data_IF_890121733595
#
_entry.id   IF_890121733595
#
_cell.length_a   1.000
_cell.length_b   1.000
_cell.length_c   1.000
_cell.angle_alpha   90.00
_cell.angle_beta   90.00
_cell.angle_gamma   90.00
#
_symmetry.space_group_name_H-M   'P 1'
#
loop_
_entity.id
_entity.type
_entity.pdbx_description
1 polymer ?
#
# COMPACT_ATOMS: atom_id res chain seq x y z
N UNK A 1 11.88 11.24 -8.11
CA UNK A 1 12.58 11.35 -9.61
C UNK A 1 11.82 10.15 -10.51
N UNK A 2 12.00 9.07 -10.17
CA UNK A 2 12.00 7.96 -11.14
C UNK A 2 10.15 7.64 -11.06
N UNK A 3 9.51 7.34 -10.06
CA UNK A 3 7.99 7.76 -9.55
C UNK A 3 7.73 8.67 -10.21
N UNK A 4 7.59 10.08 -10.27
CA UNK A 4 7.07 11.41 -10.92
C UNK A 4 7.68 10.99 -12.01
N UNK A 5 8.71 10.78 -13.45
CA UNK A 5 8.70 10.30 -14.44
C UNK A 5 7.78 9.22 -14.95
N UNK A 6 7.38 8.31 -14.31
CA UNK A 6 6.53 7.22 -14.54
C UNK A 6 5.44 7.24 -14.38
N UNK A 7 4.73 8.21 -13.87
CA UNK A 7 3.80 9.02 -13.76
C UNK A 7 3.43 9.92 -14.39
N UNK A 8 4.09 10.75 -14.92
CA UNK A 8 3.96 11.76 -16.03
C UNK A 8 4.34 11.24 -17.46
N UNK A 9 4.03 9.57 -17.20
CA UNK A 9 4.90 9.42 -18.75
C UNK A 9 5.69 9.73 -19.53
N UNK A 10 6.89 10.23 -18.72
CA UNK A 10 8.21 10.44 -19.23
C UNK A 10 9.17 9.43 -19.23
N UNK A 11 9.01 8.40 -18.63
CA UNK A 11 9.80 7.22 -18.51
C UNK A 11 9.63 6.53 -19.30
N UNK A 12 10.15 6.21 -20.64
CA UNK A 12 10.40 4.90 -21.66
C UNK A 12 10.98 3.91 -21.75
N UNK A 13 9.88 2.67 -21.68
CA UNK A 13 10.99 1.47 -21.85
C UNK A 13 11.43 1.42 -23.06
N UNK A 14 13.03 1.04 -22.07
CA UNK A 14 14.00 0.60 -22.81
C UNK A 14 14.04 0.01 -24.20
N UNK A 15 13.33 -1.09 -24.01
CA UNK A 15 13.21 -1.69 -25.48
C UNK A 15 12.32 -1.58 -26.00
N UNK A 16 11.11 -0.81 -26.04
CA UNK A 16 9.79 -0.70 -27.04
C UNK A 16 9.65 0.91 -26.92
N UNK A 17 10.90 1.57 -26.20
CA UNK A 17 10.78 3.44 -26.53
C UNK A 17 9.49 4.04 -25.91
N UNK A 18 8.03 3.16 -25.61
CA UNK A 18 7.18 3.59 -25.44
C UNK A 18 6.24 3.94 -23.94
N UNK A 19 6.23 5.24 -23.51
CA UNK A 19 5.74 5.50 -22.15
C UNK A 19 5.62 4.24 -21.23
N UNK A 20 5.65 4.05 -20.35
CA UNK A 20 4.99 3.43 -19.29
C UNK A 20 4.00 3.95 -18.85
N UNK A 21 2.77 2.82 -18.74
CA UNK A 21 0.64 3.52 -18.43
C UNK A 21 1.07 3.18 -17.38
N UNK A 22 1.02 3.93 -16.14
CA UNK A 22 0.28 3.55 -14.91
C UNK A 22 -1.51 4.20 -14.54
N UNK A 23 -2.35 2.94 -13.83
CA UNK A 23 -3.47 3.74 -13.19
C UNK A 23 -3.65 4.57 -12.34
N UNK A 24 -3.06 5.07 -11.73
CA UNK A 24 -3.21 6.41 -11.07
C UNK A 24 -2.23 7.30 -10.97
N UNK A 25 -2.90 8.30 -10.73
CA UNK A 25 -2.38 9.77 -11.01
C UNK A 25 -1.48 10.67 -10.19
N UNK A 26 -1.05 10.04 -8.89
CA UNK A 26 -0.05 10.46 -8.17
C UNK A 26 0.44 9.58 -7.48
N UNK A 27 1.66 9.57 -6.92
CA UNK A 27 2.23 8.79 -5.55
C UNK A 27 3.23 9.96 -4.94
N UNK A 28 2.88 10.15 -3.30
CA UNK A 28 3.95 11.25 -2.56
C UNK A 28 4.13 10.73 -1.44
N UNK A 29 5.57 10.38 -1.08
CA UNK A 29 5.97 9.47 -0.26
C UNK A 29 6.70 11.45 0.91
N UNK A 30 6.25 11.10 1.41
CA UNK A 30 6.79 12.44 2.33
C UNK A 30 7.53 12.11 3.85
N UNK A 31 8.06 12.96 4.33
CA UNK A 31 8.64 12.70 6.05
C UNK A 31 7.70 12.91 7.12
N UNK A 32 6.31 13.46 6.76
CA UNK A 32 4.93 13.83 6.83
C UNK A 32 4.26 14.28 6.28
N UNK A 33 3.08 13.69 6.52
CA UNK A 33 1.83 14.80 5.44
C UNK A 33 1.07 15.47 6.53
N UNK A 34 1.63 15.42 7.87
CA UNK A 34 0.80 16.27 8.57
C UNK A 34 0.00 17.98 8.42
N UNK A 35 -0.64 17.92 8.13
CA UNK A 35 -1.02 18.88 7.66
C UNK A 35 -1.06 19.60 6.47
N UNK A 36 -0.63 18.53 5.45
CA UNK A 36 -0.29 18.88 4.25
C UNK A 36 -1.35 17.63 3.26
N UNK A 37 -2.73 16.96 3.84
CA UNK A 37 -3.38 15.52 3.56
C UNK A 37 -4.66 16.14 2.29
N UNK A 38 -5.11 17.83 2.83
CA UNK A 38 -6.09 18.32 2.30
C UNK A 38 -5.67 18.74 0.53
N UNK A 39 -4.18 19.17 0.52
CA UNK A 39 -3.42 19.63 -0.77
C UNK A 39 -3.01 18.67 -1.60
N UNK A 40 -2.48 17.34 -0.91
CA UNK A 40 -2.02 15.80 -1.86
C UNK A 40 -3.21 15.71 -2.09
N UNK A 41 -4.89 15.44 -1.55
CA UNK A 41 -5.78 14.73 -1.99
C UNK A 41 -6.76 15.59 -3.22
N UNK A 42 -7.18 17.14 -3.06
CA UNK A 42 -7.62 18.08 -3.66
C UNK A 42 -7.18 18.02 -5.64
N UNK A 43 -6.01 17.66 -5.62
CA UNK A 43 -6.00 17.22 -7.11
C UNK A 43 -6.65 16.34 -7.62
N UNK A 44 -6.60 15.48 -6.92
CA UNK A 44 -7.41 13.97 -7.31
C UNK A 44 -9.06 14.44 -7.98
N UNK A 45 -9.67 15.22 -7.16
CA UNK A 45 -11.22 15.64 -7.74
C UNK A 45 -12.15 14.66 -7.46
N UNK A 46 -11.77 14.03 -6.23
CA UNK A 46 -12.51 12.85 -5.86
C UNK A 46 -13.92 13.51 -5.46
N UNK A 47 -14.66 14.33 -5.36
CA UNK A 47 -15.86 14.76 -5.20
C UNK A 47 -16.39 15.69 -4.26
N UNK A 48 -17.46 15.77 -3.50
CA UNK A 48 -17.46 16.64 -2.19
C UNK A 48 -17.86 15.79 -1.45
N UNK A 49 -18.66 14.56 -1.24
CA UNK A 49 -18.72 13.64 0.09
C UNK A 49 -17.54 12.25 -0.34
N UNK A 50 -16.63 12.33 0.88
CA UNK A 50 -15.76 11.11 1.12
C UNK A 50 -15.95 10.75 2.79
N UNK A 51 -15.94 9.42 2.06
CA UNK A 51 -15.89 8.49 3.12
C UNK A 51 -14.36 7.93 3.34
N UNK A 52 -14.08 9.00 4.54
CA UNK A 52 -12.62 7.80 5.04
C UNK A 52 -12.70 7.22 5.97
N UNK A 53 -12.26 5.90 5.25
CA UNK A 53 -12.39 4.63 6.01
C UNK A 53 -11.19 3.98 6.83
N UNK A 54 -11.03 3.81 7.69
CA UNK A 54 -10.07 3.06 8.63
C UNK A 54 -10.66 2.43 9.94
N UNK A 55 -9.35 1.49 10.62
CA UNK A 55 -10.40 0.66 11.47
C UNK A 55 -9.44 0.99 12.54
N UNK A 56 -9.73 0.70 13.74
CA UNK A 56 -9.80 1.15 15.53
C UNK A 56 -7.84 2.11 15.44
N UNK A 57 -6.90 0.99 15.09
CA UNK A 57 -5.37 1.01 15.27
C UNK A 57 -5.36 1.91 14.24
N UNK A 58 -5.44 2.14 12.93
CA UNK A 58 -5.05 3.22 12.24
C UNK A 58 -5.88 4.30 11.66
N UNK A 59 -7.26 4.36 12.61
CA UNK A 59 -7.59 5.71 12.90
C UNK A 59 -6.85 5.99 13.92
N UNK A 60 -6.85 5.61 15.14
CA UNK A 60 -5.57 6.39 15.77
C UNK A 60 -4.26 6.50 15.00
N UNK A 61 -3.82 5.95 14.36
CA UNK A 61 -2.57 6.23 14.04
C UNK A 61 -2.79 7.20 12.68
N UNK A 62 -3.08 7.56 11.64
CA UNK A 62 -3.76 8.57 11.22
C UNK A 62 -5.30 8.87 10.74
N UNK A 63 -6.01 8.35 10.81
CA UNK A 63 -7.40 8.21 10.07
C UNK A 63 -8.30 9.44 10.66
N UNK A 64 -8.11 9.56 12.38
CA UNK A 64 -8.71 10.57 12.59
C UNK A 64 -8.29 12.11 11.67
N UNK A 65 -7.00 12.22 11.52
CA UNK A 65 -6.19 13.27 11.12
C UNK A 65 -6.75 13.44 10.15
N UNK A 66 -6.71 12.71 9.21
CA UNK A 66 -7.31 12.79 7.47
C UNK A 66 -8.60 13.28 7.77
N UNK A 67 -9.55 12.41 8.16
CA UNK A 67 -10.80 12.80 8.19
C UNK A 67 -10.96 14.57 8.88
N UNK A 68 -9.80 14.60 9.62
CA UNK A 68 -10.16 16.58 10.17
C UNK A 68 -9.59 17.21 9.25
N UNK A 69 -8.77 16.77 8.55
CA UNK A 69 -8.03 17.95 7.28
C UNK A 69 -8.38 18.02 6.05
N UNK A 70 -9.51 16.67 5.86
CA UNK A 70 -10.56 16.82 4.73
C UNK A 70 -11.51 17.55 5.09
N UNK A 71 -11.96 17.96 5.83
CA UNK A 71 -13.60 18.72 6.00
C UNK A 71 -13.34 19.94 5.21
N UNK A 72 -12.22 21.21 4.64
CA UNK A 72 -12.10 22.17 4.10
C UNK A 72 -12.37 21.61 2.46
N UNK A 73 -12.25 20.15 2.01
CA UNK A 73 -12.96 19.44 0.28
C UNK A 73 -13.91 19.46 0.21
N UNK A 74 -14.88 19.31 1.53
CA UNK A 74 -16.18 18.67 1.65
C UNK A 74 -16.61 17.87 2.89
N UNK A 75 -17.65 17.34 2.33
CA UNK A 75 -18.44 16.14 3.71
C UNK A 75 -17.56 15.14 3.89
N UNK A 76 -16.72 15.06 4.87
CA UNK A 76 -16.34 13.75 5.17
C UNK A 76 -16.79 13.00 6.45
N UNK A 77 -17.24 11.61 5.68
CA UNK A 77 -17.63 10.87 6.96
C UNK A 77 -16.57 9.67 7.51
N UNK A 78 -16.70 9.25 8.66
CA UNK A 78 -15.32 8.80 9.34
C UNK A 78 -16.14 7.49 9.68
N UNK A 79 -15.82 6.48 9.21
CA UNK A 79 -16.19 4.90 9.03
C UNK A 79 -14.96 4.26 9.24
N UNK A 80 -15.10 4.21 10.95
CA UNK A 80 -14.33 2.93 11.72
C UNK A 80 -14.56 1.69 11.36
N UNK A 81 -13.82 0.88 11.26
CA UNK A 81 -13.76 -0.99 11.20
C UNK A 81 -13.09 -1.37 12.34
N UNK A 82 -13.77 -2.57 12.97
CA UNK A 82 -12.80 -3.25 13.79
C UNK A 82 -11.52 -3.46 13.10
N UNK A 83 -10.76 -3.61 14.41
CA UNK A 83 -9.10 -3.87 13.87
C UNK A 83 -8.37 -5.37 13.67
N UNK A 84 -9.24 -5.81 13.88
CA UNK A 84 -9.39 -7.72 13.69
C UNK A 84 -10.23 -8.01 12.06
N UNK A 85 -10.34 -6.69 10.86
CA UNK A 85 -10.89 -7.21 9.98
C UNK A 85 -10.04 -7.66 8.86
N UNK A 86 -10.69 -8.70 8.45
CA UNK A 86 -10.02 -9.20 6.43
C UNK A 86 -10.76 -8.52 5.23
N UNK A 87 -10.11 -8.48 4.67
CA UNK A 87 -10.64 -8.91 3.37
C UNK A 87 -11.81 -9.98 2.87
N UNK A 88 -12.44 -9.86 2.93
CA UNK A 88 -13.64 -10.79 2.94
C UNK A 88 -15.11 -10.14 2.21
N UNK A 89 -15.63 -10.80 1.53
CA UNK A 89 -17.31 -10.36 0.76
C UNK A 89 -18.15 -9.85 2.11
N UNK A 90 -18.18 -10.36 3.33
CA UNK A 90 -18.94 -9.39 3.97
C UNK A 90 -18.97 -8.40 4.62
N UNK A 91 -17.39 -8.09 4.79
CA UNK A 91 -16.88 -6.68 5.54
C UNK A 91 -16.22 -5.91 4.28
N UNK A 92 -16.42 -6.50 3.07
CA UNK A 92 -16.29 -5.54 1.69
C UNK A 92 -18.27 -5.10 1.48
N UNK A 93 -18.85 -5.94 1.54
CA UNK A 93 -20.29 -5.13 1.45
C UNK A 93 -20.71 -4.38 2.85
N UNK A 94 -20.30 -4.69 3.66
CA UNK A 94 -20.31 -3.35 4.94
C UNK A 94 -19.63 -2.15 4.61
N UNK A 95 -18.77 -2.45 3.86
CA UNK A 95 -17.93 -0.77 3.47
C UNK A 95 -18.78 -0.25 2.52
N UNK A 96 -19.28 -1.14 1.56
CA UNK A 96 -20.00 -0.48 0.33
C UNK A 96 -21.26 0.05 0.82
N UNK A 97 -21.84 -0.89 1.85
CA UNK A 97 -23.28 0.00 2.31
C UNK A 97 -23.13 1.10 3.42
N UNK A 98 -22.04 1.09 4.19
CA UNK A 98 -21.36 2.25 5.24
C UNK A 98 -20.98 3.95 4.36
N UNK A 99 -20.90 3.36 2.77
CA UNK A 99 -20.33 4.14 2.08
C UNK A 99 -20.85 4.83 0.86
N UNK A 100 -22.20 3.90 0.61
CA UNK A 100 -23.04 4.50 -0.70
C UNK A 100 -23.64 5.74 -0.89
N UNK A 101 -23.34 6.37 -0.28
CA UNK A 101 -23.35 7.89 -0.08
C UNK A 101 -22.50 8.91 -0.73
N UNK A 102 -21.24 8.26 0.01
CA UNK A 102 -19.98 9.34 -0.91
C UNK A 102 -19.63 8.86 -2.04
N UNK A 103 -18.98 10.08 -2.71
CA UNK A 103 -18.44 9.85 -3.89
C UNK A 103 -17.29 9.21 -4.58
N UNK A 104 -16.75 8.89 -3.51
CA UNK A 104 -15.12 8.13 -3.38
C UNK A 104 -15.45 7.57 -1.87
N UNK A 105 -13.73 6.99 -1.69
CA UNK A 105 -13.53 6.51 -0.23
C UNK A 105 -12.12 7.16 -0.28
N UNK A 106 -11.88 7.46 0.89
CA UNK A 106 -9.94 7.50 1.18
C UNK A 106 -9.67 6.56 1.97
N UNK A 107 -9.31 5.48 1.76
CA UNK A 107 -9.23 4.28 2.26
C UNK A 107 -7.52 4.83 3.53
N UNK A 108 -7.71 4.53 4.80
CA UNK A 108 -6.46 5.03 5.71
C UNK A 108 -6.16 3.81 6.36
N UNK A 109 -4.80 3.23 5.71
CA UNK A 109 -4.59 1.81 6.32
C UNK A 109 -3.57 1.27 5.78
N UNK A 110 -3.69 -0.14 6.07
CA UNK A 110 -2.59 -0.76 5.52
C UNK A 110 -3.23 -2.41 4.23
N UNK A 111 -2.89 -3.49 4.63
CA UNK A 111 -2.88 -4.29 3.53
C UNK A 111 -4.59 -4.65 3.26
N UNK A 112 -5.13 -5.66 4.28
CA UNK A 112 -6.90 -6.09 4.30
C UNK A 112 -7.45 -4.56 4.17
N UNK A 113 -7.44 -3.53 4.83
CA UNK A 113 -7.93 -2.10 4.44
C UNK A 113 -8.37 -1.46 3.14
N UNK A 114 -6.74 -1.46 2.77
CA UNK A 114 -7.11 -1.28 1.42
C UNK A 114 -6.97 -1.79 0.51
N UNK A 115 -7.32 -3.29 0.61
CA UNK A 115 -7.66 -4.04 -1.03
C UNK A 115 -9.54 -4.24 -0.36
N UNK A 116 -10.05 -3.76 1.03
CA UNK A 116 -11.49 -4.18 1.13
C UNK A 116 -11.60 -2.91 0.62
N UNK A 117 -11.18 -1.52 0.82
CA UNK A 117 -11.70 -0.32 -0.08
C UNK A 117 -11.52 -0.32 -0.87
N UNK A 118 -10.11 -1.04 -1.95
CA UNK A 118 -10.03 -0.84 -3.65
C UNK A 118 -11.23 -1.76 -4.07
N UNK A 119 -11.51 -2.58 -3.61
CA UNK A 119 -12.65 -3.84 -4.60
C UNK A 119 -14.19 -3.49 -4.17
N UNK A 120 -14.41 -2.83 -3.08
CA UNK A 120 -15.67 -1.95 -2.72
C UNK A 120 -15.98 -1.08 -3.79
N UNK A 121 -14.96 0.09 -3.95
CA UNK A 121 -15.00 0.92 -4.84
C UNK A 121 -15.19 0.66 -6.24
N UNK A 122 -14.02 -0.92 -6.46
CA UNK A 122 -14.60 -1.38 -7.54
C UNK A 122 -15.75 -1.64 -8.25
N UNK A 123 -16.16 -2.68 -7.34
CA UNK A 123 -17.66 -2.93 -7.64
C UNK A 123 -18.79 -2.23 -8.12
N UNK A 124 -18.63 -0.68 -7.19
CA UNK A 124 -19.27 0.07 -7.53
C UNK A 124 -19.35 1.01 -8.20
N UNK A 125 -18.40 1.00 -8.62
CA UNK A 125 -17.37 2.10 -10.08
C UNK A 125 -16.92 3.21 -9.35
N UNK A 126 -16.64 3.68 -7.95
CA UNK A 126 -16.19 5.00 -7.79
C UNK A 126 -14.78 5.05 -7.72
N UNK A 127 -14.53 5.95 -7.25
CA UNK A 127 -12.84 6.58 -6.97
C UNK A 127 -12.44 5.99 -5.58
N UNK A 128 -11.43 5.43 -5.90
CA UNK A 128 -10.78 5.75 -4.29
C UNK A 128 -9.31 6.50 -4.31
N UNK A 129 -8.76 6.67 -3.04
CA UNK A 129 -7.34 6.86 -3.35
C UNK A 129 -7.16 6.06 -1.31
N UNK A 130 -5.32 6.22 -1.20
CA UNK A 130 -5.04 5.95 -0.12
C UNK A 130 -3.91 5.81 0.42
N UNK A 131 -3.91 6.21 1.96
CA UNK A 131 -3.11 6.79 2.80
C UNK A 131 -2.30 5.50 3.56
N UNK A 132 -1.56 5.35 3.04
CA UNK A 132 -0.21 4.11 3.83
C UNK A 132 -0.40 4.23 4.94
N UNK A 133 -0.67 3.66 6.29
CA UNK A 133 -0.34 3.31 7.73
C UNK A 133 1.20 2.45 8.37
N UNK A 134 1.86 1.81 7.28
CA UNK A 134 2.76 0.70 7.34
C UNK A 134 3.46 0.32 6.30
N UNK A 135 5.02 0.33 5.92
CA UNK A 135 5.34 -0.49 5.05
C UNK A 135 5.13 -2.05 4.74
N UNK A 136 4.22 -2.41 4.59
CA UNK A 136 3.75 -3.89 5.18
C UNK A 136 3.55 -4.77 3.71
N UNK A 137 3.33 -4.02 3.03
CA UNK A 137 3.29 -4.57 1.58
C UNK A 137 3.55 -3.80 0.50
N UNK A 138 3.75 -4.33 -0.93
CA UNK A 138 4.02 -3.64 -1.94
C UNK A 138 2.87 -3.17 -3.16
N UNK A 139 1.56 -4.08 -2.43
CA UNK A 139 0.36 -3.88 -3.15
C UNK A 139 -0.52 -2.80 -3.50
N UNK A 140 0.05 -1.66 -2.42
CA UNK A 140 -0.79 -0.29 -2.54
C UNK A 140 -1.06 0.04 -3.95
N UNK A 141 -0.26 0.29 -4.99
CA UNK A 141 -0.46 0.35 -6.29
C UNK A 141 -1.20 -0.59 -7.23
N UNK A 142 -1.42 -1.76 -6.76
CA UNK A 142 -1.95 -2.95 -7.57
C UNK A 142 -3.00 -2.61 -8.03
N UNK A 143 -3.42 -3.36 -9.26
CA UNK A 143 -5.06 -3.38 -9.90
C UNK A 143 -5.82 -4.69 -9.78
N UNK A 144 -5.10 -5.31 -8.31
CA UNK A 144 -5.72 -6.18 -7.93
C UNK A 144 -6.48 -6.41 -6.53
N UNK A 145 -7.14 -6.89 -6.14
CA UNK A 145 -7.47 -7.06 -4.53
C UNK A 145 -7.40 -8.52 -3.99
N UNK A 146 -6.55 -9.23 -2.42
CA UNK A 146 -6.62 -10.25 -1.70
C UNK A 146 -7.61 -10.00 -1.23
N UNK A 147 -9.21 -11.54 -1.58
CA UNK A 147 -10.47 -11.66 -0.88
C UNK A 147 -10.45 -12.73 -0.74
N UNK A 148 -10.95 -12.83 0.95
CA UNK A 148 -11.35 -14.20 1.03
C UNK A 148 -12.87 -14.48 0.88
N UNK A 149 -13.29 -15.43 -0.10
CA UNK A 149 -14.10 -15.39 -0.65
C UNK A 149 -15.28 -16.20 0.63
N UNK A 150 -16.69 -16.50 0.37
CA UNK A 150 -17.29 -17.03 1.18
C UNK A 150 -17.38 -18.55 1.78
N UNK A 151 -16.69 -19.23 0.58
CA UNK A 151 -15.82 -20.66 1.17
C UNK A 151 -14.94 -20.69 1.52
N UNK A 152 -14.48 -19.55 2.06
CA UNK A 152 -12.82 -19.94 3.15
C UNK A 152 -11.52 -19.50 1.83
N UNK A 153 -11.81 -19.71 0.41
CA UNK A 153 -10.55 -19.38 0.19
C UNK A 153 -10.50 -18.45 -0.25
N UNK A 154 -9.33 -18.08 -0.33
CA UNK A 154 -8.28 -16.97 -0.18
C UNK A 154 -7.99 -16.29 -1.68
N UNK A 155 -8.13 -15.08 -2.65
CA UNK A 155 -7.66 -15.35 -3.84
C UNK A 155 -7.84 -14.19 -4.34
N UNK A 156 -6.80 -13.82 -5.36
CA UNK A 156 -6.75 -12.27 -5.92
C UNK A 156 -7.57 -12.01 -7.34
N UNK A 157 -8.50 -10.86 -6.96
CA UNK A 157 -9.13 -10.82 -7.86
C UNK A 157 -9.02 -9.37 -8.78
N UNK A 158 -9.65 -9.54 -9.60
CA UNK A 158 -9.51 -7.90 -10.52
C UNK A 158 -9.95 -7.18 -9.95
N UNK A 159 -9.37 -5.72 -9.64
CA UNK A 159 -9.96 -4.81 -9.36
C UNK A 159 -9.33 -3.42 -10.18
N UNK A 160 -9.49 -2.33 -9.68
CA UNK A 160 -8.59 -0.71 -9.82
C UNK A 160 -7.56 -0.36 -9.01
N UNK A 161 -6.46 0.43 -9.43
CA UNK A 161 -5.47 0.88 -8.81
C UNK A 161 -6.24 2.46 -8.40
N UNK A 162 -5.48 2.76 -7.34
CA UNK A 162 -6.06 4.16 -6.26
C UNK A 162 -5.54 5.41 -7.28
N UNK A 163 -6.67 6.50 -7.42
CA UNK A 163 -6.14 7.49 -8.04
C UNK A 163 -5.05 8.18 -7.47
N UNK A 164 -5.05 7.86 -6.35
CA UNK A 164 -3.63 8.69 -5.56
C UNK A 164 -3.39 7.58 -4.32
N UNK A 165 -1.43 7.81 -4.27
CA UNK A 165 -1.15 6.81 -3.12
C UNK A 165 -0.22 7.51 -2.29
N UNK A 166 -0.63 8.12 -0.98
CA UNK A 166 0.52 8.65 -0.12
C UNK A 166 0.42 8.11 1.41
N UNK A 167 2.27 7.96 1.41
CA UNK A 167 2.78 7.49 2.34
C UNK A 167 3.05 8.77 3.33
N UNK A 168 3.25 8.83 4.59
CA UNK A 168 3.48 9.18 5.92
C UNK A 168 4.95 8.47 5.88
N UNK A 169 6.18 8.53 6.37
CA UNK A 169 7.02 8.44 6.81
C UNK A 169 7.36 8.06 8.18
N UNK A 170 6.35 9.22 8.77
CA UNK A 170 6.85 8.92 10.59
C UNK A 170 5.67 7.92 10.71
N UNK A 171 4.44 7.88 10.15
CA UNK A 171 3.52 6.81 10.56
C UNK A 171 4.12 5.79 10.31
N UNK A 172 4.34 5.19 9.13
CA UNK A 172 4.88 4.23 8.75
C UNK A 172 6.05 3.30 9.93
N UNK A 173 6.87 4.67 9.87
CA UNK A 173 8.26 3.82 11.08
C UNK A 173 7.79 3.71 12.43
N UNK A 174 6.36 4.33 12.93
CA UNK A 174 5.92 3.84 14.20
C UNK A 174 5.19 3.05 13.99
N UNK A 175 4.62 2.30 12.89
CA UNK A 175 4.10 0.74 12.62
C UNK A 175 4.26 -0.08 13.66
N UNK A 176 3.65 -1.32 13.97
CA UNK A 176 4.35 -2.33 14.57
C UNK A 176 5.66 -2.89 13.54
N UNK A 177 7.01 -3.45 14.20
CA UNK A 177 7.39 -3.78 13.72
C UNK A 177 7.29 -5.03 12.30
N UNK A 178 6.58 -6.07 12.96
CA UNK A 178 6.27 -6.71 12.38
C UNK A 178 5.87 -6.73 10.87
N UNK A 179 4.93 -5.13 10.81
CA UNK A 179 4.46 -5.12 9.11
C UNK A 179 5.70 -4.76 8.11
N UNK A 180 6.82 -3.96 8.83
CA UNK A 180 7.68 -3.69 8.20
C UNK A 180 8.53 -5.21 7.23
N UNK A 181 8.34 -5.59 8.19
CA UNK A 181 9.10 -7.24 8.04
C UNK A 181 8.09 -8.12 7.33
N UNK A 182 6.95 -7.86 7.54
CA UNK A 182 6.05 -8.48 6.53
C UNK A 182 6.20 -7.79 5.01
N UNK A 183 6.27 -6.30 4.88
CA UNK A 183 6.73 -6.06 3.43
C UNK A 183 7.78 -6.00 3.00
N UNK A 184 8.93 -6.30 4.26
CA UNK A 184 10.10 -6.83 3.46
C UNK A 184 10.55 -8.00 2.59
N UNK A 185 9.88 -9.10 3.36
CA UNK A 185 9.43 -10.39 3.06
C UNK A 185 8.44 -9.91 1.77
N UNK A 186 7.11 -9.09 1.58
CA UNK A 186 6.37 -9.18 -0.04
C UNK A 186 7.61 -8.65 -1.09
N UNK A 187 8.59 -7.91 -0.52
CA UNK A 187 9.43 -7.26 -1.70
C UNK A 187 10.53 -8.56 -2.23
N UNK A 188 11.13 -8.90 -1.16
CA UNK A 188 12.07 -9.85 -1.62
C UNK A 188 11.80 -11.18 -2.18
N UNK A 189 10.46 -11.43 -2.40
CA UNK A 189 9.94 -12.88 -2.84
C UNK A 189 9.94 -12.09 -4.72
N UNK A 190 9.95 -10.65 -5.06
CA UNK A 190 9.94 -10.27 -6.34
C UNK A 190 10.99 -11.06 -7.30
N UNK A 191 12.69 -10.78 -7.16
CA UNK A 191 13.60 -11.41 -7.99
C UNK A 191 13.14 -12.78 -8.49
N UNK A 192 12.66 -14.23 -7.71
CA UNK A 192 11.70 -15.00 -8.05
C UNK A 192 10.39 -15.93 -8.62
N UNK A 193 9.93 -14.04 -8.33
CA UNK A 193 8.50 -14.14 -9.05
C UNK A 193 8.50 -13.92 -10.46
N UNK A 194 9.69 -12.75 -10.62
CA UNK A 194 10.11 -12.35 -11.97
C UNK A 194 11.04 -13.59 -12.94
N UNK A 195 11.20 -14.26 -12.54
CA UNK A 195 12.37 -15.32 -12.67
C UNK A 195 11.25 -16.37 -13.44
N UNK A 196 10.34 -16.87 -12.03
CA UNK A 196 9.40 -17.53 -12.88
C UNK A 196 8.60 -17.16 -13.98
N UNK A 197 7.80 -15.91 -14.09
CA UNK A 197 7.12 -15.15 -15.22
C UNK A 197 7.92 -15.35 -16.32
N UNK A 198 9.06 -15.10 -16.14
CA UNK A 198 9.94 -14.94 -17.80
C UNK A 198 10.01 -16.83 -18.04
N UNK A 199 10.37 -17.40 -16.68
CA UNK A 199 10.40 -18.70 -17.13
C UNK A 199 8.74 -19.36 -18.13
N UNK A 200 7.75 -19.39 -17.44
CA UNK A 200 6.54 -19.11 -18.00
C UNK A 200 5.99 -18.84 -19.48
N UNK A 201 6.92 -17.54 -19.59
CA UNK A 201 6.74 -17.04 -21.49
C UNK A 201 7.37 -17.94 -22.39
N UNK A 202 8.83 -18.22 -21.92
CA UNK A 202 9.59 -19.05 -23.10
C UNK A 202 9.29 -20.73 -22.63
N UNK A 203 8.20 -21.00 -21.47
CA UNK A 203 7.55 -22.39 -21.73
C UNK A 203 6.44 -22.88 -22.35
N UNK A 204 5.91 -21.31 -21.75
CA UNK A 204 4.07 -21.19 -22.50
C UNK A 204 3.48 -20.10 -23.18
N UNK A 205 4.82 -19.56 -23.85
CA UNK A 205 3.92 -18.14 -24.46
C UNK A 205 3.27 -17.06 -23.81
N UNK A 206 2.82 -17.33 -22.78
CA UNK A 206 2.46 -16.02 -21.48
C UNK A 206 3.04 -14.67 -21.63
N UNK A 207 1.90 -14.00 -21.68
CA UNK A 207 2.53 -12.87 -21.36
C UNK A 207 3.83 -12.69 -21.00
N UNK A 208 4.76 -11.65 -21.02
CA UNK A 208 6.00 -10.87 -20.25
C UNK A 208 6.22 -9.70 -20.88
N UNK A 209 6.37 -9.08 -19.95
CA UNK A 209 7.25 -7.64 -19.90
C UNK A 209 8.55 -7.10 -19.49
N UNK A 210 9.27 -6.51 -19.95
CA UNK A 210 10.45 -6.36 -19.15
C UNK A 210 10.27 -4.72 -18.09
N UNK A 211 9.31 -3.85 -18.46
CA UNK A 211 9.52 -2.81 -17.95
C UNK A 211 9.32 -3.36 -16.37
N UNK A 212 8.43 -3.74 -15.58
CA UNK A 212 8.98 -4.27 -13.66
C UNK A 212 10.29 -4.40 -14.10
N UNK A 213 10.94 -5.38 -14.47
CA UNK A 213 12.12 -5.37 -13.89
C UNK A 213 13.02 -4.08 -13.88
N UNK A 214 13.06 -3.94 -15.41
CA UNK A 214 13.83 -2.24 -15.46
C UNK A 214 13.62 -0.99 -14.37
N UNK A 215 12.42 -1.33 -14.12
CA UNK A 215 12.14 -0.13 -12.88
C UNK A 215 12.50 -0.42 -11.17
N UNK A 216 12.49 -1.52 -11.01
CA UNK A 216 13.44 -1.99 -9.67
C UNK A 216 14.22 -2.54 -9.76
N UNK A 217 15.46 -2.97 -10.78
CA UNK A 217 16.45 -3.69 -10.68
C UNK A 217 17.86 -2.81 -10.11
N UNK A 218 17.40 -1.52 -10.51
CA UNK A 218 18.28 -0.44 -9.93
C UNK A 218 18.02 -0.14 -8.28
N UNK A 219 16.78 -0.01 -7.43
CA UNK A 219 16.86 -0.07 -6.35
C UNK A 219 16.85 -1.57 -5.33
N UNK A 220 16.89 -2.94 -5.71
CA UNK A 220 16.95 -4.03 -5.39
C UNK A 220 18.10 -4.29 -4.36
N UNK A 221 19.34 -3.81 -4.72
CA UNK A 221 20.69 -3.77 -4.22
C UNK A 221 20.93 -3.19 -2.96
N UNK A 222 20.28 -1.80 -2.89
CA UNK A 222 19.91 -1.50 -1.61
C UNK A 222 19.36 -1.62 -0.95
N UNK A 223 17.90 -2.22 -0.96
CA UNK A 223 16.83 -2.41 -0.39
C UNK A 223 17.34 -4.05 0.07
N UNK A 224 18.01 -4.92 -0.26
CA UNK A 224 18.69 -6.17 0.23
C UNK A 224 19.69 -5.72 1.44
N UNK A 225 20.34 -4.22 0.98
CA UNK A 225 21.71 -4.05 1.62
C UNK A 225 21.37 -3.70 3.16
N UNK A 226 19.74 -2.64 3.01
CA UNK A 226 19.57 -2.36 4.21
C UNK A 226 18.50 -3.14 4.83
N UNK A 227 17.83 -4.08 4.48
CA UNK A 227 16.79 -5.18 4.70
C UNK A 227 17.39 -6.05 6.37
N UNK A 228 18.95 -6.41 6.40
CA UNK A 228 19.67 -6.63 7.75
C UNK A 228 19.51 -5.51 9.01
N UNK A 229 19.04 -4.81 8.92
CA UNK A 229 18.45 -3.49 9.73
C UNK A 229 17.39 -3.00 9.82
N UNK A 230 16.31 -3.97 9.10
CA UNK A 230 14.88 -3.70 9.96
C UNK A 230 14.84 -5.35 10.25
N UNK A 231 15.31 -6.34 10.29
CA UNK A 231 15.31 -7.54 10.54
C UNK A 231 15.92 -7.36 11.74
N UNK A 232 17.01 -7.48 12.07
CA UNK A 232 18.23 -7.79 13.09
C UNK A 232 18.27 -7.83 14.02
N UNK A 233 17.53 -5.81 14.85
CA UNK A 233 17.88 -6.09 16.27
C UNK A 233 16.22 -6.20 17.04
N UNK A 234 15.14 -5.94 16.46
CA UNK A 234 14.02 -5.76 17.20
C UNK A 234 13.25 -6.92 17.17
N UNK A 235 12.98 -7.76 15.92
CA UNK A 235 12.64 -8.62 15.74
C UNK A 235 13.29 -10.08 16.75
N UNK A 236 14.44 -10.28 16.17
CA UNK A 236 15.41 -11.64 16.89
C UNK A 236 15.27 -11.52 18.72
N UNK A 237 15.14 -10.34 18.77
CA UNK A 237 15.32 -9.81 20.20
C UNK A 237 13.62 -10.64 20.93
N UNK A 238 12.96 -9.95 20.03
CA UNK A 238 11.03 -10.19 20.65
C UNK A 238 11.05 -11.73 20.79
N UNK A 239 11.34 -12.46 19.00
CA UNK A 239 11.44 -13.98 18.98
C UNK A 239 11.98 -14.85 20.02
N UNK A 240 13.05 -14.50 20.79
CA UNK A 240 13.96 -15.04 21.21
C UNK A 240 13.67 -14.58 22.97
N UNK A 241 12.95 -13.80 23.47
CA UNK A 241 12.82 -13.24 24.38
C UNK A 241 13.82 -12.41 25.07
N UNK A 242 14.33 -11.65 24.08
CA UNK A 242 15.63 -10.99 24.95
C UNK A 242 15.65 -9.40 24.79
N UNK A 243 15.11 -8.79 25.90
CA UNK A 243 15.49 -7.27 25.89
C UNK A 243 16.18 -6.40 24.88
N UNK A 244 16.06 -6.03 24.40
CA UNK A 244 16.40 -4.73 23.19
C UNK A 244 17.98 -4.05 23.39
N UNK A 245 17.87 -3.64 24.99
CA UNK A 245 19.26 -3.51 25.87
C UNK A 245 19.96 -4.61 26.07
N UNK A 246 20.05 -5.42 25.82
CA UNK A 246 21.02 -7.04 25.83
C UNK A 246 21.27 -7.30 24.62
N UNK A 247 20.44 -7.06 23.92
CA UNK A 247 20.91 -7.15 21.99
C UNK A 247 21.99 -6.69 22.00
N UNK A 248 22.05 -4.63 21.89
CA UNK A 248 23.19 -4.27 21.82
C UNK A 248 24.19 -4.55 22.19
N UNK A 249 24.13 -5.26 23.26
CA UNK A 249 25.53 -5.37 24.29
C UNK A 249 26.33 -6.75 23.14
N UNK A 250 25.01 -8.12 23.01
CA UNK A 250 25.98 -9.19 22.13
C UNK A 250 26.01 -9.00 21.07
N UNK A 251 25.43 -8.10 20.35
CA UNK A 251 25.25 -8.12 18.68
C UNK A 251 26.42 -6.84 18.33
N UNK A 252 26.38 -5.97 19.22
CA UNK A 252 27.28 -4.75 18.51
C UNK A 252 25.99 -3.89 18.10
N UNK A 253 26.37 -2.55 18.03
CA UNK A 253 25.23 -1.31 16.95
C UNK A 253 25.88 -1.54 15.64
N UNK A 254 25.27 -1.69 14.44
CA UNK A 254 25.62 -1.89 13.23
C UNK A 254 26.13 -0.82 12.67
N UNK A 255 27.15 -0.89 12.10
CA UNK A 255 28.55 0.59 12.03
C UNK A 255 27.57 1.09 10.45
#
# INVERSE_FOLDING_TARGET
>A
ALISDVVAGNWKDPSTGKAAFVPFETIRIEETLDGGEADVLAPLKLGRRLAVVCDTNTGEAMGRRVAKHLKGLGTIDEIVLPSTLECDEPTIALVQEKTRHADAIVAVGSGALSDTCKYATFKDGRKYATFGTAASMNGYAASTASVTLNNGYKTSLPAHAPRGIFLDLQVSAAAPHWLSAAGLGDSLCRPTAQVEWWASHRLFGTFYSQVPYELISGDEPEMIKTAAGVLTTRHLCRSLGIDSAEAHHRFGSPA
#
